data_IF_676085331588
#
_entry.id   IF_676085331588
#
_cell.length_a   1.000
_cell.length_b   1.000
_cell.length_c   1.000
_cell.angle_alpha   90.00
_cell.angle_beta   90.00
_cell.angle_gamma   90.00
#
_symmetry.space_group_name_H-M   'P 1'
#
loop_
_entity.id
_entity.type
_entity.pdbx_description
1 polymer ?
#
# COMPACT_ATOMS: atom_id res chain seq x y z
N UNK A 1 -3.12 -15.09 -33.23
CA UNK A 1 -3.23 -15.47 -31.70
C UNK A 1 -2.04 -14.53 -30.64
N UNK A 2 -1.09 -13.65 -30.92
CA UNK A 2 -0.50 -13.58 -30.15
C UNK A 2 -0.97 -12.30 -29.39
N UNK A 3 -1.82 -11.71 -30.14
CA UNK A 3 -2.77 -10.40 -29.05
C UNK A 3 -4.08 -10.73 -27.88
N UNK A 4 -3.93 -12.27 -28.00
CA UNK A 4 -4.34 -12.51 -26.74
C UNK A 4 -3.63 -12.87 -25.25
N UNK A 5 -2.46 -13.13 -26.01
CA UNK A 5 -1.21 -12.87 -24.86
C UNK A 5 -0.48 -11.69 -23.99
N UNK A 6 -1.09 -10.98 -25.44
CA UNK A 6 -0.04 -9.28 -24.96
C UNK A 6 -1.14 -8.85 -24.13
N UNK A 7 -2.57 -8.98 -23.94
CA UNK A 7 -3.57 -7.97 -22.84
C UNK A 7 -2.56 -8.57 -21.81
N UNK A 8 -2.92 -10.14 -21.58
CA UNK A 8 -2.37 -10.35 -19.67
C UNK A 8 -1.22 -10.37 -19.55
N UNK A 9 -0.79 -10.20 -20.20
CA UNK A 9 1.05 -10.05 -20.41
C UNK A 9 1.39 -8.09 -19.87
N UNK A 10 0.41 -7.41 -20.82
CA UNK A 10 0.54 -6.10 -20.55
C UNK A 10 0.03 -6.04 -19.07
N UNK A 11 -1.25 -6.33 -18.34
CA UNK A 11 -1.40 -6.71 -17.25
C UNK A 11 -0.34 -6.87 -15.87
N UNK A 12 0.07 -8.16 -16.51
CA UNK A 12 1.22 -8.50 -15.97
C UNK A 12 2.31 -7.61 -15.87
N UNK A 13 2.87 -6.97 -16.68
CA UNK A 13 4.09 -5.93 -16.71
C UNK A 13 3.24 -4.81 -16.08
N UNK A 14 2.43 -4.60 -15.68
CA UNK A 14 1.83 -3.62 -14.75
C UNK A 14 1.92 -3.66 -13.83
N UNK A 15 1.11 -4.61 -13.12
CA UNK A 15 1.25 -5.08 -12.05
C UNK A 15 2.81 -5.39 -11.16
N UNK A 16 4.24 -5.85 -12.27
CA UNK A 16 4.98 -5.88 -11.57
C UNK A 16 5.84 -4.67 -11.74
N UNK A 17 5.73 -3.83 -12.68
CA UNK A 17 5.59 -2.13 -12.52
C UNK A 17 5.28 -1.54 -11.46
N UNK A 18 4.50 -1.54 -11.12
CA UNK A 18 3.22 -1.26 -10.04
C UNK A 18 4.07 -1.60 -8.38
N UNK A 19 4.26 -2.90 -8.55
CA UNK A 19 5.32 -3.83 -7.23
C UNK A 19 6.55 -2.94 -7.18
N UNK A 20 7.30 -2.39 -8.32
CA UNK A 20 8.53 -1.84 -8.33
C UNK A 20 8.54 -0.22 -7.85
N UNK A 21 7.32 0.21 -8.12
CA UNK A 21 6.68 1.71 -7.76
C UNK A 21 6.52 1.41 -6.47
N UNK A 22 5.74 0.91 -5.63
CA UNK A 22 4.87 0.28 -4.28
C UNK A 22 6.27 0.49 -3.63
N UNK A 23 7.19 -0.73 -3.81
CA UNK A 23 8.18 -0.99 -3.05
C UNK A 23 9.54 0.25 -3.30
N UNK A 24 9.62 1.06 -4.18
CA UNK A 24 10.62 1.82 -4.17
C UNK A 24 9.99 3.17 -3.56
N UNK A 25 9.32 3.68 -3.59
CA UNK A 25 8.50 4.80 -3.38
C UNK A 25 8.37 4.77 -1.89
N UNK A 26 7.84 3.43 -1.27
CA UNK A 26 7.96 2.89 -0.14
C UNK A 26 9.52 2.92 0.49
N UNK A 27 10.25 3.05 -0.13
CA UNK A 27 12.12 3.05 0.63
C UNK A 27 12.29 4.22 0.13
N UNK A 28 11.75 5.27 -0.24
CA UNK A 28 12.21 6.58 -0.65
C UNK A 28 11.98 7.21 -0.04
N UNK A 29 10.74 6.93 0.65
CA UNK A 29 9.72 7.43 1.90
C UNK A 29 10.71 7.45 3.40
N UNK A 30 12.01 7.45 3.67
CA UNK A 30 12.57 7.11 5.18
C UNK A 30 13.05 8.09 5.52
N UNK A 31 12.54 9.32 5.27
CA UNK A 31 12.49 10.75 6.09
C UNK A 31 11.19 10.82 6.65
N UNK A 32 10.13 10.23 6.44
CA UNK A 32 8.86 10.91 7.01
C UNK A 32 8.72 9.55 8.14
N UNK A 33 7.78 9.97 9.13
CA UNK A 33 7.12 9.06 10.27
C UNK A 33 6.72 7.66 9.75
N UNK A 34 6.28 6.54 10.47
CA UNK A 34 5.83 5.26 10.03
C UNK A 34 4.71 5.04 9.66
N UNK A 35 3.78 6.11 10.20
CA UNK A 35 2.58 6.09 9.56
C UNK A 35 2.03 6.54 8.19
N UNK A 36 2.29 8.24 8.08
CA UNK A 36 2.14 8.75 7.11
C UNK A 36 2.73 7.58 5.71
N UNK A 37 4.00 7.38 5.90
CA UNK A 37 4.66 6.50 4.79
C UNK A 37 3.31 5.41 4.44
N UNK A 38 2.72 4.23 4.99
CA UNK A 38 1.49 3.93 5.26
C UNK A 38 0.52 4.27 4.02
N UNK A 39 0.34 4.98 4.47
CA UNK A 39 -1.32 5.93 4.39
C UNK A 39 -0.99 6.40 2.71
N UNK A 40 0.56 6.74 2.32
CA UNK A 40 0.78 7.33 1.15
C UNK A 40 0.83 6.18 0.09
N UNK A 41 1.47 4.99 0.42
CA UNK A 41 1.94 3.84 -0.04
C UNK A 41 0.56 3.42 -0.48
N UNK A 42 -0.53 2.76 0.43
CA UNK A 42 -1.43 2.52 0.38
C UNK A 42 -2.55 3.57 -0.51
N UNK A 43 -2.66 4.77 -0.44
CA UNK A 43 -3.48 5.52 -1.19
C UNK A 43 -2.96 5.11 -2.56
N UNK A 44 -1.22 5.44 -2.98
CA UNK A 44 -1.11 4.87 -4.34
C UNK A 44 -1.25 3.49 -4.82
N UNK A 45 -1.42 2.38 -4.30
CA UNK A 45 -1.87 1.43 -4.21
C UNK A 45 -2.94 1.12 -4.57
N UNK A 46 -4.07 1.69 -4.29
CA UNK A 46 -5.63 1.94 -4.35
C UNK A 46 -5.86 2.50 -5.40
N UNK A 47 -5.15 3.91 -6.20
CA UNK A 47 -4.82 4.01 -7.60
C UNK A 47 -4.54 3.54 -8.81
N UNK A 48 -3.65 2.72 -8.53
CA UNK A 48 -2.55 1.75 -9.51
C UNK A 48 -3.81 0.35 -9.74
N UNK A 49 -3.94 -0.46 -8.54
CA UNK A 49 -5.30 -1.33 -8.66
C UNK A 49 -6.57 -1.36 -8.78
N UNK A 50 -6.99 -0.23 -8.57
CA UNK A 50 -8.72 -0.16 -8.90
C UNK A 50 -9.21 0.25 -10.30
N UNK A 51 -9.46 -1.02 -11.09
CA UNK A 51 -9.69 -0.99 -12.09
C UNK A 51 -10.99 0.23 -12.54
N UNK A 52 -10.79 0.89 -13.59
CA UNK A 52 -12.19 1.32 -14.31
C UNK A 52 -12.09 1.03 -15.94
N UNK A 53 -13.47 1.30 -16.32
CA UNK A 53 -13.96 1.14 -17.39
C UNK A 53 -13.89 2.38 -18.43
N UNK A 54 -13.39 1.99 -19.76
CA UNK A 54 -13.49 3.17 -20.62
C UNK A 54 -13.83 3.22 -21.91
N UNK A 55 -14.28 3.99 -22.67
CA UNK A 55 -15.06 3.83 -24.10
C UNK A 55 -14.70 4.67 -25.16
N UNK A 56 -14.28 3.94 -25.91
CA UNK A 56 -13.75 5.20 -26.83
C UNK A 56 -14.63 4.79 -28.48
N UNK A 57 -15.08 5.57 -28.63
CA UNK A 57 -16.12 5.68 -30.23
C UNK A 57 -15.12 5.63 -31.20
N UNK A 58 -15.15 4.67 -32.17
CA UNK A 58 -13.81 4.33 -32.84
C UNK A 58 -14.19 4.59 -34.18
N UNK A 59 -15.18 4.87 -34.37
CA UNK A 59 -16.69 5.48 -35.66
C UNK A 59 -18.19 4.97 -35.58
N UNK A 60 -18.66 5.59 -36.08
CA UNK A 60 -20.41 5.75 -35.92
C UNK A 60 -21.33 4.63 -35.62
N UNK A 61 -20.98 3.57 -35.38
CA UNK A 61 -21.34 2.61 -34.43
C UNK A 61 -21.07 1.22 -33.85
N UNK A 62 -19.26 1.73 -33.88
CA UNK A 62 -18.68 1.10 -33.09
C UNK A 62 -17.90 1.55 -31.58
N UNK A 63 -18.23 0.77 -30.57
CA UNK A 63 -18.01 1.14 -29.13
C UNK A 63 -16.88 0.46 -29.35
N UNK A 64 -15.64 1.01 -28.76
CA UNK A 64 -14.35 -0.05 -28.06
C UNK A 64 -14.55 0.25 -26.27
N UNK A 65 -15.22 -0.86 -26.01
CA UNK A 65 -14.47 -1.01 -24.15
C UNK A 65 -13.63 -1.36 -23.68
N UNK A 66 -12.82 -1.29 -22.74
CA UNK A 66 -12.19 -1.59 -22.25
C UNK A 66 -11.79 -1.59 -20.76
N UNK A 67 -10.90 -2.00 -19.69
CA UNK A 67 -10.55 -2.06 -18.53
C UNK A 67 -9.15 -1.75 -18.45
N UNK A 68 -9.07 0.12 -17.60
CA UNK A 68 -7.81 0.40 -17.13
C UNK A 68 -7.61 0.39 -16.31
N UNK A 69 -6.39 1.07 -15.44
CA UNK A 69 -6.56 1.41 -14.17
C UNK A 69 -7.07 2.55 -14.05
N UNK A 70 -8.08 2.99 -12.73
CA UNK A 70 -8.77 4.15 -12.65
C UNK A 70 -7.44 5.51 -12.92
N UNK A 71 -6.47 5.66 -12.20
CA UNK A 71 -5.83 6.98 -12.35
C UNK A 71 -5.32 6.81 -13.95
N UNK A 72 -5.06 5.81 -14.71
CA UNK A 72 -4.90 6.10 -16.35
C UNK A 72 -6.02 6.62 -17.08
N UNK A 73 -7.17 6.37 -16.68
CA UNK A 73 -8.27 6.96 -16.91
C UNK A 73 -8.61 8.23 -16.66
N UNK A 74 -8.65 8.19 -15.49
CA UNK A 74 -8.34 9.90 -14.99
C UNK A 74 -7.69 10.74 -15.66
N UNK A 75 -6.26 10.16 -15.78
CA UNK A 75 -5.47 10.79 -16.44
C UNK A 75 -5.86 11.65 -18.02
N UNK A 76 -6.01 10.01 -18.58
CA UNK A 76 -6.52 10.57 -19.91
C UNK A 76 -7.98 11.43 -20.25
N UNK A 77 -8.49 11.22 -19.18
CA UNK A 77 -10.01 11.74 -19.45
C UNK A 77 -9.82 13.57 -19.11
N UNK A 78 -8.64 13.82 -17.94
CA UNK A 78 -8.34 14.97 -17.69
C UNK A 78 -7.45 15.58 -19.18
N UNK A 79 -6.52 15.04 -19.28
CA UNK A 79 -6.29 15.23 -20.96
C UNK A 79 -7.00 15.42 -22.07
N UNK A 80 -7.75 14.80 -22.26
CA UNK A 80 -8.67 14.97 -23.14
C UNK A 80 -9.97 15.97 -23.09
N UNK A 81 -10.43 16.39 -22.05
CA UNK A 81 -11.63 17.59 -21.89
C UNK A 81 -12.47 16.56 -21.47
N UNK A 82 -12.44 15.57 -21.65
CA UNK A 82 -13.76 14.44 -22.09
C UNK A 82 -14.58 14.29 -20.49
N UNK A 83 -15.75 14.78 -20.36
CA UNK A 83 -16.48 15.07 -19.19
C UNK A 83 -17.60 13.62 -19.27
N UNK A 84 -17.56 13.08 -20.02
CA UNK A 84 -18.28 11.53 -20.21
C UNK A 84 -17.24 10.88 -19.37
N UNK A 85 -16.34 9.93 -19.77
CA UNK A 85 -15.73 9.17 -19.25
C UNK A 85 -15.34 9.89 -17.77
N UNK A 86 -15.15 10.72 -17.30
CA UNK A 86 -14.39 11.63 -15.84
C UNK A 86 -15.53 11.24 -14.67
N UNK A 87 -16.96 11.62 -15.25
CA UNK A 87 -17.53 11.17 -14.07
C UNK A 87 -17.83 9.63 -13.79
N UNK A 88 -17.72 8.83 -14.58
CA UNK A 88 -17.64 7.17 -14.52
C UNK A 88 -16.56 6.67 -13.12
N UNK A 89 -14.86 7.55 -13.64
CA UNK A 89 -13.85 6.90 -13.53
C UNK A 89 -13.13 7.87 -12.08
N UNK A 90 -13.58 9.01 -11.81
CA UNK A 90 -13.73 10.15 -10.52
C UNK A 90 -14.12 8.98 -9.42
N UNK A 91 -15.36 8.60 -9.00
CA UNK A 91 -15.67 7.88 -7.85
C UNK A 91 -15.20 6.51 -7.40
N UNK A 92 -14.51 5.64 -8.81
CA UNK A 92 -13.79 5.21 -9.01
C UNK A 92 -12.60 5.22 -8.27
N UNK A 93 -11.75 5.94 -8.36
CA UNK A 93 -10.66 6.64 -8.29
C UNK A 93 -10.66 7.18 -6.81
N UNK A 94 -11.32 7.91 -6.37
CA UNK A 94 -11.52 8.33 -4.77
C UNK A 94 -11.98 6.97 -4.14
N UNK A 95 -12.49 6.25 -4.42
CA UNK A 95 -12.84 4.90 -3.89
C UNK A 95 -11.58 3.80 -3.40
N UNK A 96 -10.84 3.55 -4.84
CA UNK A 96 -9.73 2.95 -4.65
C UNK A 96 -8.57 3.56 -4.10
N UNK A 97 -8.66 5.11 -3.56
CA UNK A 97 -7.98 6.09 -2.88
C UNK A 97 -8.34 5.77 -0.93
N UNK A 98 -9.45 5.48 -0.92
CA UNK A 98 -10.12 5.45 0.24
C UNK A 98 -9.81 3.90 0.70
N UNK A 99 -10.21 3.06 -0.21
CA UNK A 99 -9.68 1.57 -0.14
C UNK A 99 -8.25 1.52 0.22
N UNK A 100 -7.16 2.06 -0.31
CA UNK A 100 -5.96 2.01 -0.29
C UNK A 100 -5.21 2.57 0.58
N UNK A 101 -5.95 3.97 1.35
CA UNK A 101 -5.40 4.62 2.37
C UNK A 101 -5.63 3.26 3.61
N UNK A 102 -7.16 2.95 3.72
CA UNK A 102 -7.87 2.67 4.88
C UNK A 102 -6.65 0.88 4.62
N UNK A 103 -6.33 0.31 3.67
CA UNK A 103 -5.71 -0.79 4.18
C UNK A 103 -3.90 -0.74 4.57
N UNK A 104 -3.52 0.55 4.12
CA UNK A 104 -2.06 1.61 4.44
C UNK A 104 -2.38 1.67 6.36
N UNK A 105 -3.59 2.63 6.86
CA UNK A 105 -3.62 2.35 7.91
C UNK A 105 -4.00 1.05 8.91
N UNK A 106 -4.45 -0.40 8.59
CA UNK A 106 -5.08 -1.09 9.08
C UNK A 106 -3.61 -1.85 9.47
N UNK A 107 -3.05 -2.21 7.58
CA UNK A 107 -1.50 -2.65 7.76
C UNK A 107 -0.28 -1.55 8.93
N UNK A 108 -0.41 -0.91 9.29
CA UNK A 108 0.44 0.05 10.29
C UNK A 108 -0.01 -0.22 11.55
N UNK A 109 -1.45 -0.33 11.56
CA UNK A 109 -1.75 -0.70 12.94
C UNK A 109 -1.60 -2.63 13.23
N UNK A 110 -1.59 -3.01 12.67
CA UNK A 110 -1.08 -4.54 12.52
C UNK A 110 0.70 -4.67 13.04
N UNK A 111 1.34 -4.04 12.26
CA UNK A 111 2.30 -3.92 12.33
C UNK A 111 3.04 -3.44 14.01
N UNK A 112 2.54 -2.11 14.36
CA UNK A 112 2.72 -2.11 15.30
C UNK A 112 2.73 -2.78 16.48
N UNK A 113 1.49 -3.48 16.53
CA UNK A 113 0.70 -4.50 17.62
C UNK A 113 2.09 -5.42 17.73
N UNK A 114 2.41 -6.06 16.44
CA UNK A 114 3.59 -6.75 16.70
C UNK A 114 4.58 -6.72 17.08
N UNK A 115 5.35 -5.25 16.99
CA UNK A 115 6.32 -4.73 17.71
C UNK A 115 6.53 -4.18 19.33
N UNK A 116 5.24 -4.38 19.80
CA UNK A 116 4.77 -3.82 20.85
C UNK A 116 5.12 -5.24 21.68
N UNK A 117 3.94 -5.90 21.42
CA UNK A 117 4.41 -7.92 21.57
C UNK A 117 5.71 -8.20 21.69
N UNK A 118 6.40 -8.00 20.58
CA UNK A 118 7.69 -8.34 20.74
C UNK A 118 8.60 -7.14 21.86
N UNK A 119 8.25 -6.47 22.30
CA UNK A 119 8.81 -5.56 23.03
C UNK A 119 8.19 -5.91 24.97
N UNK A 120 7.15 -6.51 24.92
CA UNK A 120 7.01 -6.81 26.45
C UNK A 120 7.70 -8.65 27.03
N UNK A 121 7.74 -9.52 25.40
CA UNK A 121 8.85 -10.64 26.01
C UNK A 121 10.13 -10.24 26.61
N UNK A 122 10.98 -9.11 25.75
CA UNK A 122 11.59 -8.63 26.70
C UNK A 122 11.58 -7.48 27.84
N UNK A 123 11.22 -7.61 28.60
CA UNK A 123 10.72 -6.74 29.56
C UNK A 123 10.37 -7.69 31.22
N UNK A 124 9.83 -9.43 30.31
CA UNK A 124 9.75 -10.01 31.41
C UNK A 124 11.23 -10.23 32.49
N UNK A 125 11.58 -9.03 32.47
CA UNK A 125 12.80 -8.61 33.24
C UNK A 125 12.46 -8.28 34.36
N UNK A 126 10.73 -8.23 35.30
CA UNK A 126 10.94 -6.92 36.33
C UNK A 126 9.16 -7.44 36.87
N UNK A 127 9.42 -8.59 38.00
CA UNK A 127 8.55 -8.76 38.77
C UNK A 127 8.53 -10.25 39.06
N UNK A 128 9.32 -9.85 40.44
CA UNK A 128 8.90 -11.35 41.72
C UNK A 128 9.39 -12.38 41.85
N UNK A 129 10.58 -12.66 41.72
CA UNK A 129 11.86 -13.70 42.41
C UNK A 129 12.95 -13.06 42.97
N UNK A 130 13.52 -12.81 43.76
CA UNK A 130 14.85 -12.44 44.38
C UNK A 130 16.44 -13.07 43.62
N UNK A 131 17.22 -12.26 42.92
CA UNK A 131 18.67 -13.33 42.68
C UNK A 131 18.97 -13.62 44.26
N UNK A 132 18.86 -14.82 44.52
CA UNK A 132 19.93 -14.73 45.91
C UNK A 132 20.99 -14.59 45.30
N UNK A 133 21.20 -13.37 45.71
CA UNK A 133 22.54 -13.05 45.69
C UNK A 133 23.60 -14.03 46.61
N UNK A 134 24.42 -14.59 46.64
CA UNK A 134 25.72 -15.04 47.41
C UNK A 134 25.95 -14.13 48.14
N UNK A 135 26.34 -14.64 49.68
CA UNK A 135 26.47 -14.06 51.14
C UNK A 135 28.07 -14.13 50.72
N UNK A 136 28.45 -12.81 50.36
CA UNK A 136 29.77 -13.08 50.23
C UNK A 136 29.72 -12.35 51.66
N UNK A 137 30.50 -12.91 52.45
CA UNK A 137 31.44 -12.50 54.09
C UNK A 137 32.98 -12.25 53.78
N UNK A 138 32.82 -10.96 54.39
CA UNK A 138 34.12 -10.25 54.32
C UNK A 138 34.58 -10.46 55.43
N UNK A 139 36.09 -10.69 55.64
CA UNK A 139 36.81 -10.93 57.09
C UNK A 139 36.87 -9.90 57.59
N UNK A 140 36.05 -9.53 58.90
CA UNK A 140 36.91 -8.47 60.05
C UNK A 140 38.10 -9.42 60.51
N UNK A 141 39.11 -7.98 60.02
CA UNK A 141 40.11 -7.76 60.67
C UNK A 141 39.91 -6.89 62.07
N UNK A 142 40.22 -7.54 63.21
CA UNK A 142 40.21 -6.75 64.04
C UNK A 142 41.16 -7.47 65.00
#
# INVERSE_FOLDING_TARGET
>A
MLISDSIPLLWLVYVALSLVVLVTGYLAIRWLPRFPRFVVTGIVAGMLWMPAGFTIPVLEDEVYEGLAPSIVVAAVAVLQGARGDFSAALPLLLLGMGLGAGAGVLLWGWLRRRNEQNSDDDNSGGGGRAPVADKRREPVIG
#
